data_IF_879465264344
#
_entry.id   IF_879465264344
#
_cell.length_a   1.000
_cell.length_b   1.000
_cell.length_c   1.000
_cell.angle_alpha   90.00
_cell.angle_beta   90.00
_cell.angle_gamma   90.00
#
_symmetry.space_group_name_H-M   'P 1'
#
loop_
_entity.id
_entity.type
_entity.pdbx_description
1 polymer ?
#
# COMPACT_ATOMS: atom_id res chain seq x y z
N UNK A 1 15.82 2.68 -16.75
CA UNK A 1 14.57 2.34 -16.56
C UNK A 1 14.31 2.21 -14.96
N UNK A 2 13.23 3.36 -14.52
CA UNK A 2 12.80 3.55 -13.37
C UNK A 2 12.00 2.71 -12.90
N UNK A 3 11.97 1.70 -12.61
CA UNK A 3 10.65 0.73 -11.89
C UNK A 3 10.23 1.24 -10.51
N UNK A 4 8.82 1.69 -11.48
CA UNK A 4 8.07 2.19 -10.22
C UNK A 4 7.67 1.33 -9.15
N UNK A 5 7.77 1.20 -7.61
CA UNK A 5 7.11 -0.05 -7.15
C UNK A 5 6.00 -0.67 -7.24
N UNK A 6 5.76 -1.69 -7.00
CA UNK A 6 4.52 -2.71 -7.38
C UNK A 6 3.95 -2.39 -5.89
N UNK A 7 2.35 -3.13 -5.59
CA UNK A 7 1.84 -3.51 -4.41
C UNK A 7 2.53 -4.41 -3.93
N UNK A 8 2.60 -5.55 -4.41
CA UNK A 8 2.85 -6.77 -4.17
C UNK A 8 4.26 -6.41 -3.35
N UNK A 9 5.47 -5.75 -4.01
CA UNK A 9 6.79 -5.74 -4.12
C UNK A 9 6.31 -4.60 -2.19
N UNK A 10 5.75 -3.88 -2.79
CA UNK A 10 5.81 -3.09 -1.19
C UNK A 10 5.10 -3.84 -0.11
N UNK A 11 4.38 -4.63 -0.39
CA UNK A 11 3.90 -5.75 0.48
C UNK A 11 4.77 -6.54 1.51
N UNK A 12 5.73 -7.43 0.26
CA UNK A 12 6.86 -8.31 0.78
C UNK A 12 7.39 -7.67 1.52
N UNK A 13 7.96 -6.47 0.63
CA UNK A 13 9.05 -5.23 1.60
C UNK A 13 8.70 -5.13 3.68
N UNK A 14 7.38 -4.19 3.05
CA UNK A 14 6.67 -3.99 4.85
C UNK A 14 6.65 -5.45 6.06
N UNK A 15 6.12 -6.66 4.78
CA UNK A 15 6.12 -8.43 5.66
C UNK A 15 7.68 -8.12 6.33
N UNK A 16 8.68 -8.03 5.82
CA UNK A 16 10.05 -8.33 5.70
C UNK A 16 10.36 -7.21 6.87
N UNK A 17 10.00 -5.71 7.08
CA UNK A 17 10.50 -4.66 7.76
C UNK A 17 9.57 -5.40 9.22
N UNK A 18 8.30 -5.76 9.51
CA UNK A 18 8.18 -5.64 10.49
C UNK A 18 8.54 -7.33 10.98
N UNK A 19 8.69 -8.00 10.36
CA UNK A 19 9.84 -9.38 11.28
C UNK A 19 10.90 -8.80 11.61
N UNK A 20 11.27 -7.89 11.15
CA UNK A 20 13.11 -7.56 11.66
C UNK A 20 12.79 -6.63 13.15
N UNK A 21 11.69 -5.54 12.97
CA UNK A 21 10.93 -5.09 14.26
C UNK A 21 10.47 -5.61 15.31
N UNK A 22 10.15 -7.13 15.01
CA UNK A 22 9.47 -8.21 16.05
C UNK A 22 10.90 -8.93 16.57
N UNK A 23 11.98 -9.23 15.60
CA UNK A 23 12.92 -9.58 16.26
C UNK A 23 13.79 -8.89 17.09
N UNK A 24 13.50 -7.43 17.36
CA UNK A 24 13.76 -6.91 18.45
C UNK A 24 15.28 -7.20 18.96
N UNK A 25 16.09 -7.26 18.17
CA UNK A 25 17.52 -7.61 17.93
C UNK A 25 18.44 -5.91 17.29
N UNK A 26 17.52 -4.94 16.82
CA UNK A 26 18.52 -4.14 16.22
C UNK A 26 18.44 -3.13 16.96
N UNK A 27 19.68 -2.18 16.62
CA UNK A 27 19.89 -1.06 17.90
C UNK A 27 18.98 0.11 17.51
N UNK A 28 18.55 0.77 18.17
CA UNK A 28 17.38 1.90 18.13
C UNK A 28 17.12 2.99 16.89
N UNK A 29 18.74 3.22 16.18
CA UNK A 29 18.63 3.89 15.43
C UNK A 29 18.16 3.12 14.29
N UNK A 30 18.75 1.48 14.23
CA UNK A 30 18.09 1.17 13.10
C UNK A 30 16.44 0.76 13.32
N UNK A 31 15.73 0.34 14.13
CA UNK A 31 15.00 0.20 14.87
C UNK A 31 14.09 1.14 14.35
N UNK A 32 14.19 2.41 14.63
CA UNK A 32 13.92 3.74 14.13
C UNK A 32 13.69 3.84 12.47
N UNK A 33 14.53 3.40 12.04
CA UNK A 33 14.46 3.36 10.36
C UNK A 33 13.37 2.18 9.89
N UNK A 34 13.70 1.04 10.27
CA UNK A 34 12.83 0.35 10.41
C UNK A 34 11.22 0.62 10.11
N UNK A 35 10.79 1.22 11.29
CA UNK A 35 9.64 2.12 11.61
C UNK A 35 9.03 2.89 10.85
N UNK A 36 10.04 4.02 10.40
CA UNK A 36 9.60 5.04 9.62
C UNK A 36 10.00 4.16 7.87
N UNK A 37 10.67 3.07 7.80
CA UNK A 37 10.30 2.26 6.29
C UNK A 37 9.17 1.53 6.11
N UNK A 38 8.56 1.26 7.07
CA UNK A 38 7.53 0.22 7.97
C UNK A 38 6.30 1.27 7.52
N UNK A 39 5.95 2.73 7.94
CA UNK A 39 4.81 3.71 7.63
C UNK A 39 5.04 3.77 6.45
N UNK A 40 6.03 4.27 5.70
CA UNK A 40 5.60 4.86 4.46
C UNK A 40 5.23 3.36 3.67
N UNK A 41 5.73 2.38 3.67
CA UNK A 41 5.24 1.30 2.67
C UNK A 41 3.54 0.48 2.96
N UNK A 42 3.21 1.21 4.41
CA UNK A 42 2.00 0.85 4.88
C UNK A 42 1.15 2.15 4.09
N UNK A 43 1.50 2.78 4.38
CA UNK A 43 0.90 4.37 3.27
C UNK A 43 1.11 4.04 1.81
N UNK A 44 1.88 3.74 1.20
CA UNK A 44 1.84 3.44 -0.07
C UNK A 44 1.06 1.76 -0.78
N UNK A 45 0.52 1.28 0.44
CA UNK A 45 -0.26 0.19 0.14
C UNK A 45 -2.09 0.82 0.13
N UNK A 46 -2.10 1.26 1.33
CA UNK A 46 -3.01 2.32 1.36
C UNK A 46 -3.53 2.83 0.05
N UNK A 47 -2.75 3.42 -0.04
CA UNK A 47 -2.74 4.44 -1.14
C UNK A 47 -3.09 3.78 -2.41
N UNK A 48 -2.24 2.49 -2.68
CA UNK A 48 -3.11 1.77 -4.16
C UNK A 48 -4.21 0.72 -4.14
N UNK A 49 -4.42 0.50 -2.95
CA UNK A 49 -5.51 0.08 -2.92
C UNK A 49 -7.14 1.12 -2.73
N UNK A 50 -6.69 2.48 -2.47
CA UNK A 50 -7.67 3.52 -3.00
C UNK A 50 -7.87 3.83 -4.30
N UNK A 51 -6.76 3.69 -4.85
CA UNK A 51 -6.86 3.66 -6.58
C UNK A 51 -7.65 2.32 -7.11
N UNK A 52 -7.29 1.38 -6.61
CA UNK A 52 -7.99 0.56 -6.86
C UNK A 52 -9.32 0.12 -6.55
N UNK A 53 -10.15 0.53 -6.06
CA UNK A 53 -11.21 0.97 -5.34
C UNK A 53 -12.08 1.87 -5.79
N UNK A 54 -11.25 3.01 -6.34
CA UNK A 54 -11.79 4.26 -7.07
C UNK A 54 -12.00 3.74 -8.28
N UNK A 55 -11.10 2.98 -9.13
CA UNK A 55 -10.93 2.46 -10.19
C UNK A 55 -12.33 1.76 -10.17
N UNK A 56 -12.69 0.51 -9.18
CA UNK A 56 -13.76 -0.38 -9.49
C UNK A 56 -15.34 0.03 -9.18
N UNK A 57 -14.97 1.28 -8.73
CA UNK A 57 -16.57 2.43 -8.48
C UNK A 57 -16.54 2.68 -9.83
N UNK A 58 -15.60 3.54 -10.65
CA UNK A 58 -15.66 4.09 -12.30
C UNK A 58 -16.37 3.01 -12.93
N UNK A 59 -15.87 1.81 -13.14
CA UNK A 59 -16.67 0.33 -13.18
C UNK A 59 -17.74 0.38 -13.43
N UNK A 60 -18.20 0.00 -12.22
CA UNK A 60 -19.43 -0.12 -11.59
C UNK A 60 -20.77 0.98 -12.04
N UNK A 61 -20.47 2.18 -11.53
CA UNK A 61 -20.68 3.15 -11.88
C UNK A 61 -21.37 3.12 -13.86
N UNK A 62 -20.33 2.89 -14.36
CA UNK A 62 -20.38 2.86 -16.20
C UNK A 62 -20.90 1.51 -16.55
N UNK A 63 -21.38 0.34 -15.77
CA UNK A 63 -21.93 -0.91 -16.28
C UNK A 63 -23.59 -0.94 -15.69
N UNK A 64 -23.95 -0.19 -14.99
CA UNK A 64 -25.18 0.25 -14.33
C UNK A 64 -25.75 1.87 -15.33
N UNK A 65 -26.00 1.82 -16.99
CA UNK A 65 -26.37 2.27 -18.00
C UNK A 65 -27.73 2.19 -17.49
N UNK A 66 -28.49 3.09 -16.53
CA UNK A 66 -29.64 3.71 -15.95
C UNK A 66 -29.60 5.28 -15.70
N UNK A 67 -29.34 6.00 -16.87
CA UNK A 67 -29.59 7.58 -16.38
C UNK A 67 -31.54 7.26 -15.89
N UNK A 68 -31.40 7.66 -14.04
CA UNK A 68 -32.82 8.42 -13.58
C UNK A 68 -33.09 9.96 -14.76
N UNK A 69 -33.56 9.63 -15.32
CA UNK A 69 -34.15 11.02 -15.60
C UNK A 69 -35.29 11.32 -14.59
N UNK A 70 -35.70 12.27 -14.89
CA UNK A 70 -35.15 13.68 -14.41
C UNK A 70 -35.67 14.57 -13.26
#
# INVERSE_FOLDING_TARGET
MNKKMTFEQAMDKLAQTVTKLENGSAPLEETMKLYQEGTQLTAFCYQKLQEAELKMKTITAGKDGAPEEP
#
